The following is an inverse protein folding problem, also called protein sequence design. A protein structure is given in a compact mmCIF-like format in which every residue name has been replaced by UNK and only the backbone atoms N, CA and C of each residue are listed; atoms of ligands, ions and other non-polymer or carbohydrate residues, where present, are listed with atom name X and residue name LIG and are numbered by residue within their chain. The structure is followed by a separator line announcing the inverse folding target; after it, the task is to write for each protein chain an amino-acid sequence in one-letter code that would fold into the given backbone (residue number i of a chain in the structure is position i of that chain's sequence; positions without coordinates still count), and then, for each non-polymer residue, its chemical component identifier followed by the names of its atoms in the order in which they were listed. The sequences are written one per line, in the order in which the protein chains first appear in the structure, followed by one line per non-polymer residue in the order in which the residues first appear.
data_IF_435148913210
#
_entry.id   IF_435148913210
#
_cell.length_a   1.000
_cell.length_b   1.000
_cell.length_c   1.000
_cell.angle_alpha   90.00
_cell.angle_beta   90.00
_cell.angle_gamma   90.00
#
_symmetry.space_group_name_H-M   'P 1'
#
loop_
_entity.id
_entity.type
_entity.pdbx_description
1 polymer ?
#
# COMPACT_ATOMS: atom_id res chain seq x y z
N UNK A 1 -28.53 4.77 -9.94
CA UNK A 1 -28.16 6.33 -9.61
C UNK A 1 -27.44 7.06 -8.61
N UNK A 2 -28.13 6.40 -7.38
CA UNK A 2 -27.33 6.85 -6.09
C UNK A 2 -25.64 6.49 -5.92
N UNK A 3 -25.44 5.16 -6.54
CA UNK A 3 -24.05 5.29 -6.73
C UNK A 3 -23.14 5.88 -6.62
N UNK A 4 -23.46 6.72 -8.45
CA UNK A 4 -22.76 7.31 -9.32
C UNK A 4 -22.52 8.34 -8.56
N UNK A 5 -23.68 9.17 -8.38
CA UNK A 5 -24.05 10.88 -7.43
C UNK A 5 -22.92 10.56 -5.80
N UNK A 6 -22.69 9.26 -5.36
CA UNK A 6 -21.80 8.96 -4.27
C UNK A 6 -20.46 9.01 -4.69
N UNK A 7 -20.15 8.44 -5.35
CA UNK A 7 -19.05 8.42 -6.51
C UNK A 7 -18.02 9.51 -6.57
N UNK A 8 -19.30 10.50 -7.22
CA UNK A 8 -18.32 11.44 -7.66
C UNK A 8 -18.90 12.81 -6.49
N UNK A 9 -19.31 12.60 -5.55
CA UNK A 9 -18.95 13.48 -4.37
C UNK A 9 -17.47 13.05 -3.07
N UNK A 10 -17.25 11.49 -3.70
CA UNK A 10 -16.37 10.94 -3.13
C UNK A 10 -15.06 11.54 -3.60
N UNK A 11 -14.96 11.30 -4.70
CA UNK A 11 -13.83 12.27 -5.55
C UNK A 11 -13.63 13.48 -5.20
N UNK A 12 -14.55 14.40 -5.01
CA UNK A 12 -14.29 15.71 -4.30
C UNK A 12 -13.89 15.84 -3.14
N UNK A 13 -14.10 15.24 -2.17
CA UNK A 13 -13.70 14.66 -1.21
C UNK A 13 -11.83 14.48 -0.98
N UNK A 14 -11.92 13.46 -1.67
CA UNK A 14 -10.70 13.12 -1.87
C UNK A 14 -9.46 14.09 -2.86
N UNK A 15 -10.55 14.95 -3.62
CA UNK A 15 -9.72 16.10 -4.47
C UNK A 15 -9.30 17.29 -3.15
N UNK A 16 -9.89 17.69 -2.35
CA UNK A 16 -9.75 18.54 -1.49
C UNK A 16 -8.41 17.73 -0.40
N UNK A 17 -8.45 16.52 -0.12
CA UNK A 17 -7.50 15.75 0.85
C UNK A 17 -6.26 15.76 0.29
N UNK A 18 -6.24 15.94 -1.19
CA UNK A 18 -5.04 15.88 -2.36
C UNK A 18 -4.64 17.53 -2.20
N UNK A 19 -5.33 18.49 -2.43
CA UNK A 19 -4.47 19.34 -2.64
C UNK A 19 -4.09 19.68 -1.35
N UNK A 20 -4.75 19.86 -0.17
CA UNK A 20 -4.20 19.94 1.22
C UNK A 20 -3.35 18.84 1.63
N UNK A 21 -2.74 17.77 0.55
CA UNK A 21 -1.28 17.56 0.88
C UNK A 21 -1.62 16.07 1.91
N UNK A 22 -3.01 15.81 2.08
CA UNK A 22 -3.38 14.52 3.04
C UNK A 22 -3.50 13.33 2.39
N UNK A 23 -3.15 12.42 3.31
CA UNK A 23 -3.51 10.85 2.58
C UNK A 23 -4.53 10.89 3.82
N UNK A 24 -5.69 9.91 3.66
CA UNK A 24 -6.37 9.75 4.69
C UNK A 24 -5.78 8.09 5.31
N UNK A 25 -5.49 7.14 4.67
CA UNK A 25 -5.20 6.22 4.53
C UNK A 25 -6.61 5.20 5.06
N UNK A 26 -7.38 5.36 5.49
CA UNK A 26 -8.99 4.23 6.01
C UNK A 26 -10.48 5.27 5.11
N UNK A 27 -10.18 5.30 3.78
CA UNK A 27 -11.21 5.33 2.93
C UNK A 27 -12.05 3.97 2.96
N UNK A 28 -13.45 3.84 3.92
CA UNK A 28 -14.08 2.87 3.94
C UNK A 28 -15.85 3.79 4.37
N UNK A 29 -16.71 2.72 3.63
CA UNK A 29 -18.07 3.20 4.43
C UNK A 29 -18.47 3.72 5.62
N UNK A 30 -17.83 3.21 6.74
CA UNK A 30 -17.83 3.41 7.96
C UNK A 30 -17.48 4.62 8.74
N UNK A 31 -15.98 5.64 7.63
CA UNK A 31 -15.43 6.42 7.69
C UNK A 31 -16.33 7.57 6.65
N UNK A 32 -17.33 7.40 6.18
CA UNK A 32 -18.17 8.40 4.79
C UNK A 32 -19.52 8.57 5.48
N UNK A 33 -19.60 9.53 5.91
CA UNK A 33 -20.67 10.47 6.60
C UNK A 33 -21.27 10.97 4.75
N UNK A 34 -22.94 10.63 4.84
CA UNK A 34 -23.79 10.99 4.29
C UNK A 34 -25.02 11.77 4.73
N UNK A 35 -25.03 12.97 4.29
CA UNK A 35 -26.38 14.16 5.01
C UNK A 35 -27.95 13.65 3.79
N UNK A 36 -28.81 12.60 4.74
CA UNK A 36 -29.58 11.91 3.70
C UNK A 36 -30.57 12.94 3.15
N UNK A 37 -30.38 14.49 3.61
CA UNK A 37 -31.27 15.75 3.00
C UNK A 37 -30.05 16.33 1.65
N UNK A 38 -28.95 17.34 2.02
CA UNK A 38 -28.28 17.83 1.13
C UNK A 38 -27.47 16.64 0.29
N UNK A 39 -27.48 15.31 0.57
CA UNK A 39 -26.50 13.93 0.26
C UNK A 39 -24.95 14.87 -0.24
N UNK A 40 -24.18 15.67 1.03
CA UNK A 40 -23.25 15.99 0.97
C UNK A 40 -22.61 14.84 1.84
N UNK A 41 -21.23 14.54 1.56
CA UNK A 41 -20.40 14.18 1.68
C UNK A 41 -19.17 14.38 2.68
N UNK A 42 -19.19 13.91 3.66
CA UNK A 42 -17.71 14.21 4.86
C UNK A 42 -17.10 13.06 4.97
N UNK A 43 -15.51 12.73 5.01
CA UNK A 43 -14.93 11.75 5.46
C UNK A 43 -14.28 12.54 6.65
N UNK A 44 -14.52 11.33 7.63
CA UNK A 44 -14.26 11.08 8.96
C UNK A 44 -13.06 10.39 9.16
N UNK A 45 -12.80 10.31 10.69
CA UNK A 45 -11.40 9.09 11.29
C UNK A 45 -10.04 9.59 10.80
N UNK A 46 -9.40 10.72 10.94
CA UNK A 46 -8.03 10.67 10.42
C UNK A 46 -7.15 10.05 11.20
N UNK A 47 -7.53 9.09 12.28
CA UNK A 47 -6.75 8.84 13.57
C UNK A 47 -5.35 8.02 12.77
N UNK A 48 -4.93 7.58 11.15
CA UNK A 48 -4.08 7.72 10.74
C UNK A 48 -3.16 7.93 9.48
N UNK A 49 -4.15 9.23 9.15
CA UNK A 49 -3.86 10.10 8.39
C UNK A 49 -1.94 10.54 8.36
N UNK A 50 -1.90 11.26 7.21
CA UNK A 50 -0.47 11.41 7.24
C UNK A 50 -0.03 12.24 5.86
N UNK A 51 0.48 13.56 6.09
CA UNK A 51 0.79 14.38 5.53
C UNK A 51 2.17 14.44 3.97
N UNK A 52 1.70 14.47 3.15
CA UNK A 52 2.35 14.09 1.91
C UNK A 52 3.95 14.68 2.25
N UNK A 53 4.89 14.60 1.13
CA UNK A 53 5.01 13.71 -0.41
C UNK A 53 4.95 12.22 0.15
N UNK A 54 5.25 11.80 0.73
CA UNK A 54 5.86 10.19 0.70
C UNK A 54 6.16 9.48 1.91
N UNK A 55 5.62 8.57 2.25
CA UNK A 55 5.87 8.18 3.51
C UNK A 55 6.07 6.40 3.72
N UNK A 56 7.54 6.04 4.00
CA UNK A 56 8.60 5.36 4.50
C UNK A 56 7.37 4.55 5.50
N UNK A 57 6.47 3.22 4.88
CA UNK A 57 5.57 2.80 6.07
C UNK A 57 6.59 1.22 7.22
N UNK A 58 6.27 1.22 8.16
CA UNK A 58 6.60 0.88 9.30
C UNK A 58 6.43 -0.51 9.04
N UNK A 59 6.38 -2.26 9.51
CA UNK A 59 5.50 -3.28 9.06
C UNK A 59 4.63 -3.20 10.41
N UNK A 60 3.48 -3.21 10.10
CA UNK A 60 2.48 -3.00 10.44
C UNK A 60 1.92 -4.64 11.30
N UNK A 61 1.41 -4.50 12.69
CA UNK A 61 1.43 -5.83 12.74
C UNK A 61 0.04 -5.88 12.49
N UNK A 62 -0.52 -6.61 11.46
CA UNK A 62 -1.74 -7.35 11.36
C UNK A 62 -3.16 -7.60 12.36
N UNK A 63 -2.55 -8.19 13.17
CA UNK A 63 -3.69 -8.44 14.44
C UNK A 63 -4.02 -7.03 15.04
N UNK A 64 -3.71 -5.90 14.89
CA UNK A 64 -3.76 -4.67 15.30
C UNK A 64 -4.97 -3.79 14.80
N UNK A 65 -5.19 -4.47 13.47
CA UNK A 65 -5.79 -3.84 12.66
C UNK A 65 -7.42 -4.36 12.21
N UNK A 66 -7.83 -4.84 12.88
CA UNK A 66 -9.36 -5.54 13.11
C UNK A 66 -10.50 -4.73 12.55
N UNK A 67 -11.41 -5.27 11.23
CA UNK A 67 -11.65 -4.33 10.49
C UNK A 67 -11.16 -3.50 9.34
N UNK A 68 -10.19 -3.09 9.72
CA UNK A 68 -9.52 -1.97 8.58
C UNK A 68 -8.92 -2.65 6.98
N UNK A 69 -8.48 -3.63 7.70
CA UNK A 69 -7.59 -4.66 6.68
C UNK A 69 -8.15 -4.84 5.53
N UNK A 70 -9.67 -4.90 5.26
CA UNK A 70 -10.29 -5.42 4.20
C UNK A 70 -10.63 -4.29 3.29
N UNK A 71 -9.97 -3.13 3.76
CA UNK A 71 -9.91 -2.00 2.83
C UNK A 71 -8.31 -1.56 2.57
N UNK A 72 -7.40 -2.18 3.35
CA UNK A 72 -6.27 -1.24 3.13
C UNK A 72 -5.12 -1.97 1.62
N UNK A 73 -5.21 -0.51 1.19
CA UNK A 73 -3.63 -0.58 0.16
C UNK A 73 -2.87 -1.86 0.02
N UNK A 74 -2.34 -2.70 -0.95
CA UNK A 74 -1.32 -3.19 -0.88
C UNK A 74 0.43 -2.38 -0.08
N UNK A 75 0.56 -1.28 -0.56
CA UNK A 75 1.76 -0.58 -0.04
C UNK A 75 1.62 -0.08 1.61
N UNK A 76 0.16 0.15 1.92
CA UNK A 76 0.44 -0.01 3.24
C UNK A 76 0.23 -1.09 4.33
N UNK A 77 0.32 -2.21 3.96
CA UNK A 77 0.90 -3.57 4.67
C UNK A 77 2.32 -3.64 5.60
N UNK A 78 3.11 -2.63 4.81
CA UNK A 78 4.64 -2.24 4.62
C UNK A 78 5.15 -3.43 3.99
N UNK A 79 4.49 -4.30 3.24
CA UNK A 79 5.44 -5.48 2.27
C UNK A 79 5.09 -5.11 1.21
N UNK A 80 5.22 -3.86 0.49
CA UNK A 80 5.83 -3.63 -0.54
C UNK A 80 6.66 -2.82 -0.38
N UNK A 81 7.93 -3.07 -1.70
CA UNK A 81 9.33 -2.09 -1.86
C UNK A 81 8.70 -0.94 -2.44
N UNK A 82 8.06 -0.27 -1.47
CA UNK A 82 7.44 1.40 -2.10
C UNK A 82 6.96 2.33 -0.64
N UNK A 83 6.80 3.31 -0.74
CA UNK A 83 6.23 4.12 -0.24
C UNK A 83 5.18 4.72 -0.16
N UNK A 84 4.02 4.73 0.78
CA UNK A 84 2.55 5.68 0.38
C UNK A 84 2.62 6.82 -0.12
N UNK A 85 1.89 6.83 -0.79
CA UNK A 85 1.34 8.38 -1.17
C UNK A 85 -0.66 8.18 -1.51
N UNK A 86 -1.10 9.71 -2.39
CA UNK A 86 -2.45 9.68 -2.38
C UNK A 86 -3.06 8.50 -2.94
N UNK A 87 -2.08 7.75 -3.67
CA UNK A 87 -3.20 6.96 -4.58
C UNK A 87 -3.13 5.56 -3.57
N UNK A 88 -2.73 5.35 -2.47
CA UNK A 88 -3.18 4.78 -1.37
C UNK A 88 -5.18 5.01 -1.36
N UNK A 89 -5.55 6.28 -1.52
CA UNK A 89 -6.85 6.29 -1.24
C UNK A 89 -7.44 5.87 -2.16
N UNK A 90 -7.23 6.36 -3.68
CA UNK A 90 -7.83 5.29 -4.47
C UNK A 90 -7.90 4.16 -4.42
N UNK A 91 -6.96 3.30 -3.78
CA UNK A 91 -7.29 1.53 -3.53
C UNK A 91 -8.51 1.36 -2.74
N UNK A 92 -8.49 1.78 -1.72
CA UNK A 92 -9.20 1.76 -0.55
C UNK A 92 -11.14 2.15 -1.05
N UNK A 93 -10.73 3.66 -1.67
CA UNK A 93 -12.03 3.68 -2.64
C UNK A 93 -12.26 2.52 -3.65
N UNK A 94 -11.41 2.27 -4.30
CA UNK A 94 -12.00 0.94 -5.41
C UNK A 94 -12.58 -0.27 -4.42
N UNK A 95 -11.80 -0.74 -3.34
CA UNK A 95 -12.71 -1.71 -1.99
C UNK A 95 -14.03 -1.03 -2.16
N UNK A 96 -14.28 0.18 -1.22
CA UNK A 96 -15.57 0.81 -1.71
C UNK A 96 -16.40 0.79 -2.49
N UNK A 97 -16.05 1.33 -3.43
CA UNK A 97 -16.70 1.01 -4.91
C UNK A 97 -16.94 -0.36 -5.09
N UNK A 98 -16.14 -1.54 -4.80
CA UNK A 98 -16.82 -2.73 -5.19
C UNK A 98 -17.74 -3.06 -4.20
N UNK A 99 -17.92 -3.05 -2.61
CA UNK A 99 -18.81 -2.99 -1.80
C UNK A 99 -20.03 -2.59 -2.03
N UNK A 100 -19.94 -0.89 -2.66
CA UNK A 100 -21.43 -1.02 -2.95
C UNK A 100 -21.95 -0.82 -3.80
N UNK A 101 -21.25 -1.48 -4.88
CA UNK A 101 -21.80 -2.19 -6.14
C UNK A 101 -22.29 -3.62 -6.07
N UNK A 102 -21.75 -4.28 -5.23
CA UNK A 102 -21.79 -6.21 -4.80
C UNK A 102 -22.17 -6.60 -3.78
N UNK A 103 -22.58 -5.15 -2.76
CA UNK A 103 -22.69 -5.41 -1.56
C UNK A 103 -22.32 -6.75 -0.77
N UNK A 104 -20.72 -6.54 -1.64
CA UNK A 104 -19.92 -7.71 -0.61
C UNK A 104 -18.08 -7.08 -0.42
N UNK A 105 -17.44 -7.25 0.04
CA UNK A 105 -15.91 -7.38 -0.12
C UNK A 105 -15.14 -7.87 -0.58
N UNK A 106 -14.32 -7.39 -1.88
CA UNK A 106 -13.70 -8.20 -2.84
C UNK A 106 -12.78 -9.13 -1.90
N UNK A 107 -12.74 -9.63 -0.73
CA UNK A 107 -11.55 -10.49 -0.35
C UNK A 107 -12.69 -10.39 1.03
N UNK A 108 -12.78 -11.98 1.17
CA UNK A 108 -13.31 -12.30 2.34
C UNK A 108 -12.42 -13.41 3.19
N UNK A 109 -11.88 -13.30 4.62
CA UNK A 109 -10.89 -13.89 5.62
C UNK A 109 -11.12 -13.87 6.82
N UNK A 110 -11.65 -14.32 7.52
CA UNK A 110 -10.73 -14.51 8.95
C UNK A 110 -9.86 -14.15 9.45
N UNK A 111 -8.81 -14.84 8.65
CA UNK A 111 -6.81 -14.58 8.68
C UNK A 111 -6.95 -13.19 8.15
N UNK A 112 -6.39 -12.04 8.99
CA UNK A 112 -5.58 -11.05 8.61
C UNK A 112 -4.22 -11.36 8.05
N UNK A 113 -3.53 -12.39 8.35
CA UNK A 113 -2.50 -12.46 6.82
C UNK A 113 -3.06 -13.12 5.58
N UNK A 114 -4.08 -13.75 5.44
CA UNK A 114 -4.48 -13.80 4.42
C UNK A 114 -5.44 -12.96 3.76
N UNK A 115 -5.79 -12.30 4.47
CA UNK A 115 -6.40 -10.97 3.95
C UNK A 115 -5.37 -9.72 2.79
N UNK A 116 -4.34 -9.76 4.08
CA UNK A 116 -3.41 -9.12 3.39
C UNK A 116 -2.72 -9.53 1.68
N UNK A 117 -2.30 -11.20 1.88
CA UNK A 117 -2.22 -11.92 0.82
C UNK A 117 -3.05 -11.16 -0.08
N UNK A 118 -4.19 -11.22 -0.13
CA UNK A 118 -5.39 -11.16 -0.90
C UNK A 118 -5.38 -9.66 -1.52
N UNK A 119 -4.83 -8.71 -0.70
CA UNK A 119 -4.57 -7.27 -1.07
C UNK A 119 -3.80 -7.09 -1.75
N UNK A 120 -2.30 -8.15 -1.34
CA UNK A 120 -1.08 -7.78 -2.43
C UNK A 120 -0.49 -8.35 -3.68
N UNK A 121 -1.48 -9.94 -3.85
CA UNK A 121 -1.23 -10.47 -4.96
C UNK A 121 -2.85 -11.64 -5.62
N UNK A 122 -3.49 -11.20 -4.73
CA UNK A 122 -4.67 -12.09 -5.39
C UNK A 122 -5.63 -11.04 -6.42
N UNK A 123 -5.82 -11.32 -7.22
CA UNK A 123 -6.91 -10.11 -8.35
C UNK A 123 -8.46 -11.06 -7.82
N UNK A 124 -9.12 -9.73 -7.18
CA UNK A 124 -10.69 -9.81 -7.23
C UNK A 124 -11.50 -10.22 -8.19
N UNK A 125 -12.62 -11.25 -7.74
CA UNK A 125 -13.67 -11.09 -9.04
C UNK A 125 -14.01 -9.64 -9.73
N UNK A 126 -14.64 -10.04 -10.83
CA UNK A 126 -15.05 -8.50 -11.57
C UNK A 126 -16.70 -8.53 -10.86
N UNK A 127 -16.65 -6.88 -10.65
CA UNK A 127 -18.01 -6.46 -10.09
C UNK A 127 -19.07 -6.62 -10.96
N UNK A 128 -19.16 -7.09 -11.92
CA UNK A 128 -20.30 -7.40 -12.99
C UNK A 128 -20.35 -9.19 -13.36
N UNK A 129 -19.10 -9.65 -13.08
CA UNK A 129 -19.56 -11.06 -12.74
C UNK A 129 -20.33 -11.35 -11.56
N UNK A 130 -20.22 -10.55 -10.71
CA UNK A 130 -21.21 -10.87 -9.49
C UNK A 130 -22.54 -10.17 -9.37
N UNK A 131 -22.43 -9.25 -10.44
CA UNK A 131 -23.93 -8.82 -10.79
C UNK A 131 -23.83 -8.48 -12.02
N UNK A 132 -24.49 -9.01 -13.16
CA UNK A 132 -24.56 -8.65 -14.47
C UNK A 132 -25.47 -7.28 -14.89
N UNK A 133 -26.12 -6.33 -13.85
CA UNK A 133 -26.68 -5.40 -14.26
C UNK A 133 -25.94 -4.69 -14.52
N UNK A 134 -24.67 -4.45 -13.50
CA UNK A 134 -23.59 -3.42 -13.25
C UNK A 134 -22.63 -3.21 -14.94
N UNK A 135 -22.92 -2.16 -15.27
CA UNK A 135 -22.03 -2.41 -16.73
C UNK A 135 -20.64 -2.24 -16.88
N UNK A 136 -19.75 -2.72 -17.52
CA UNK A 136 -18.54 -3.28 -18.14
C UNK A 136 -17.55 -2.08 -17.32
N UNK A 137 -17.75 -0.85 -17.78
CA UNK A 137 -17.33 0.56 -17.31
C UNK A 137 -17.03 0.54 -16.05
N UNK A 138 -18.01 0.48 -15.52
CA UNK A 138 -18.26 0.39 -13.73
C UNK A 138 -17.04 -0.54 -13.07
N UNK A 139 -16.79 -2.16 -13.56
CA UNK A 139 -16.39 -2.39 -13.35
C UNK A 139 -14.85 -2.54 -13.73
N UNK A 140 -14.44 -1.93 -15.04
CA UNK A 140 -13.06 -1.54 -15.49
C UNK A 140 -12.50 -0.35 -14.27
N UNK A 141 -13.74 0.40 -14.27
CA UNK A 141 -13.38 1.62 -13.16
C UNK A 141 -12.68 1.12 -11.85
N UNK A 142 -13.17 0.47 -11.35
CA UNK A 142 -13.16 -0.49 -10.00
C UNK A 142 -12.29 -0.93 -10.12
N UNK A 143 -11.60 -1.88 -11.07
CA UNK A 143 -10.69 -2.46 -11.42
C UNK A 143 -9.40 -1.75 -10.98
N UNK A 144 -9.38 -0.93 -12.22
CA UNK A 144 -8.43 0.47 -12.04
C UNK A 144 -7.91 1.03 -10.90
N UNK A 145 -8.83 1.17 -10.32
CA UNK A 145 -8.92 1.81 -8.77
C UNK A 145 -8.19 0.77 -7.86
N UNK A 146 -8.21 -0.74 -8.12
CA UNK A 146 -7.69 -1.67 -6.84
C UNK A 146 -6.34 -2.45 -7.46
N UNK A 147 -5.83 -1.35 -8.12
CA UNK A 147 -4.53 -2.08 -9.69
C UNK A 147 -3.59 -2.36 -8.49
N UNK A 148 -2.89 -3.17 -8.45
CA UNK A 148 -1.87 -3.80 -7.53
C UNK A 148 -0.57 -2.41 -7.25
N UNK A 149 0.12 -2.32 -8.63
CA UNK A 149 0.55 -0.95 -8.49
C UNK A 149 0.11 0.23 -8.70
N UNK A 150 0.16 1.24 -7.46
CA UNK A 150 -0.70 2.54 -7.89
C UNK A 150 0.27 3.12 -8.91
N UNK A 151 0.93 2.97 -9.51
CA UNK A 151 1.40 3.30 -11.44
C UNK A 151 0.01 2.93 -11.99
N UNK A 152 -0.60 2.08 -11.76
CA UNK A 152 -1.81 0.83 -12.80
C UNK A 152 -3.00 1.73 -12.45
N UNK A 153 -3.03 2.34 -11.36
CA UNK A 153 -4.34 3.16 -11.01
C UNK A 153 -4.61 4.64 -11.63
N UNK A 154 -5.92 5.03 -10.97
CA UNK A 154 -6.10 6.39 -11.25
C UNK A 154 -4.95 7.12 -11.05
N UNK A 155 -4.80 7.80 -11.58
CA UNK A 155 -3.13 8.93 -11.28
C UNK A 155 -3.70 10.30 -10.82
N UNK A 156 -4.98 11.15 -10.85
CA UNK A 156 -6.01 12.10 -10.34
C UNK A 156 -7.36 11.78 -10.33
N UNK A 157 -7.89 12.15 -9.22
CA UNK A 157 -9.50 12.59 -8.66
C UNK A 157 -10.21 13.20 -9.91
N UNK A 158 -9.30 13.85 -10.40
CA UNK A 158 -10.44 14.88 -11.80
C UNK A 158 -10.41 13.36 -12.98
N UNK A 159 -9.80 12.91 -13.52
CA UNK A 159 -9.89 11.69 -14.64
C UNK A 159 -10.95 10.51 -14.02
N UNK A 160 -10.58 10.11 -12.53
CA UNK A 160 -11.92 9.44 -12.19
C UNK A 160 -13.26 9.72 -12.15
N UNK A 161 -13.14 11.17 -11.68
CA UNK A 161 -14.67 12.30 -11.76
C UNK A 161 -15.07 11.85 -13.14
N UNK A 162 -14.60 12.23 -14.09
CA UNK A 162 -14.63 12.44 -15.14
C UNK A 162 -15.50 11.00 -15.95
N UNK A 163 -14.96 10.40 -15.26
CA UNK A 163 -15.21 9.10 -16.20
C UNK A 163 -16.67 8.37 -15.44
N UNK A 164 -16.91 9.05 -14.27
CA UNK A 164 -18.00 8.97 -13.23
C UNK A 164 -19.07 9.32 -13.87
N UNK A 165 -18.80 11.02 -14.27
CA UNK A 165 -19.34 11.65 -14.56
C UNK A 165 -20.34 11.76 -16.07
N UNK A 166 -19.44 10.79 -16.59
CA UNK A 166 -19.79 10.27 -18.10
C UNK A 166 -20.65 9.57 -18.06
N UNK A 167 -20.42 8.34 -17.19
CA UNK A 167 -21.20 7.34 -17.18
C UNK A 167 -22.50 7.95 -16.18
N UNK A 168 -22.84 8.79 -15.23
CA UNK A 168 -23.81 9.50 -14.51
C UNK A 168 -25.09 9.94 -16.35
N UNK A 169 -24.18 10.73 -16.62
CA UNK A 169 -24.97 11.52 -18.29
C UNK A 169 -25.26 10.45 -18.95
N UNK A 170 -24.84 9.44 -19.47
CA UNK A 170 -24.92 8.25 -20.13
C UNK A 170 -26.58 8.06 -19.17
N UNK A 171 -26.35 7.67 -18.40
CA UNK A 171 -27.90 6.50 -17.83
C UNK A 171 -28.76 7.94 -17.79
N UNK A 172 -28.41 9.49 -17.55
CA UNK A 172 -29.53 10.23 -17.36
C UNK A 172 -29.99 10.71 -18.56
N UNK A 173 -29.41 11.02 -19.82
CA UNK A 173 -29.84 10.63 -21.02
C UNK A 173 -30.60 9.67 -21.91
N UNK A 174 -29.97 8.82 -21.65
CA UNK A 174 -30.33 7.24 -22.40
C UNK A 174 -30.97 5.74 -21.35
N UNK A 175 -30.92 6.30 -20.14
CA UNK A 175 -31.10 5.49 -19.62
C UNK A 175 -30.00 3.87 -19.42
N UNK A 176 -29.09 4.20 -19.91
CA UNK A 176 -28.14 3.16 -20.56
C UNK A 176 -26.60 3.83 -20.53
N UNK A 177 -25.73 2.47 -19.44
CA UNK A 177 -24.69 3.22 -19.95
C UNK A 177 -23.50 2.47 -20.53
N UNK A 178 -22.80 2.96 -21.72
CA UNK A 178 -22.53 1.86 -22.86
C UNK A 178 -20.67 2.00 -22.29
N UNK A 179 -20.49 1.38 -23.16
CA UNK A 179 -18.60 0.89 -23.12
C UNK A 179 -18.15 2.02 -23.58
N UNK A 180 -17.11 3.01 -22.98
CA UNK A 180 -16.00 3.56 -23.57
C UNK A 180 -14.62 3.18 -23.11
N UNK A 181 -13.59 4.08 -23.49
CA UNK A 181 -12.21 3.57 -22.53
C UNK A 181 -12.24 4.50 -21.82
N UNK A 182 -11.77 4.34 -20.45
CA UNK A 182 -11.74 5.07 -19.22
C UNK A 182 -10.31 5.80 -19.35
N UNK A 183 -10.25 6.47 -18.11
CA UNK A 183 -8.86 7.50 -17.87
C UNK A 183 -8.33 8.00 -19.00
N UNK A 184 -9.25 8.23 -20.24
CA UNK A 184 -8.47 9.39 -21.28
C UNK A 184 -8.22 10.66 -20.86
N UNK A 185 -9.14 11.33 -19.61
CA UNK A 185 -8.55 12.25 -18.90
C UNK A 185 -7.71 12.47 -17.64
N UNK A 186 -7.07 11.21 -17.26
CA UNK A 186 -6.29 10.85 -16.11
C UNK A 186 -5.09 11.52 -16.06
N UNK A 187 -5.25 12.67 -15.98
CA UNK A 187 -3.76 13.84 -16.49
C UNK A 187 -2.77 13.74 -15.20
N UNK A 188 -2.21 13.64 -14.14
CA UNK A 188 -1.80 13.97 -13.30
C UNK A 188 -1.07 15.68 -13.04
N UNK A 189 -1.18 16.17 -12.57
CA UNK A 189 -0.69 17.67 -11.92
C UNK A 189 0.99 17.45 -10.81
N UNK A 190 0.84 15.89 -10.74
CA UNK A 190 2.38 15.93 -9.95
C UNK A 190 2.89 15.43 -10.68
N UNK A 191 4.45 15.35 -10.53
CA UNK A 191 5.76 14.58 -11.41
C UNK A 191 5.94 13.78 -10.15
N UNK A 192 5.85 12.37 -10.08
CA UNK A 192 5.87 11.37 -8.87
C UNK A 192 6.71 10.62 -9.59
N UNK A 193 8.14 10.64 -9.29
CA UNK A 193 9.01 9.52 -9.96
C UNK A 193 8.56 8.20 -9.60
N UNK A 194 8.20 7.32 -10.77
CA UNK A 194 7.41 6.10 -11.04
C UNK A 194 8.44 4.71 -10.28
N UNK A 195 8.27 4.28 -8.88
CA UNK A 195 8.90 3.38 -8.42
C UNK A 195 9.59 2.24 -9.61
N UNK A 196 8.24 2.24 -10.53
CA UNK A 196 8.91 1.08 -11.74
C UNK A 196 10.36 1.44 -12.25
N UNK A 197 11.32 0.49 -12.26
CA UNK A 197 12.31 1.26 -13.02
C UNK A 197 12.20 0.63 -14.77
N UNK A 198 11.76 1.92 -15.02
CA UNK A 198 11.80 2.28 -17.19
C UNK A 198 13.07 1.87 -17.53
N UNK A 199 13.71 1.62 -18.63
CA UNK A 199 14.99 1.56 -19.65
C UNK A 199 15.89 0.70 -18.72
N UNK A 200 15.21 -0.45 -17.87
CA UNK A 200 16.40 -0.65 -17.26
C UNK A 200 16.33 -2.29 -17.37
N UNK A 201 15.28 -2.77 -18.26
CA UNK A 201 15.08 -3.67 -18.83
C UNK A 201 16.18 -5.28 -18.99
N UNK A 202 17.43 -4.71 -19.45
CA UNK A 202 18.19 -5.61 -19.44
C UNK A 202 19.18 -5.83 -17.91
N UNK A 203 19.42 -4.62 -17.13
CA UNK A 203 19.81 -4.79 -15.95
C UNK A 203 19.00 -5.68 -15.16
N UNK A 204 17.52 -5.40 -14.90
CA UNK A 204 16.86 -5.93 -14.01
C UNK A 204 17.02 -8.15 -14.80
N UNK A 205 16.97 -8.24 -16.25
CA UNK A 205 17.16 -9.21 -16.48
C UNK A 205 18.26 -9.98 -16.40
N UNK A 206 19.56 -9.14 -15.99
CA UNK A 206 20.60 -9.59 -15.57
C UNK A 206 20.71 -10.05 -14.44
N UNK A 207 19.72 -9.44 -13.09
CA UNK A 207 20.21 -9.93 -12.05
C UNK A 207 18.85 -10.50 -11.91
N UNK A 208 17.54 -10.80 -12.29
CA UNK A 208 16.97 -12.29 -12.52
C UNK A 208 17.71 -13.32 -12.81
N UNK A 209 18.60 -13.57 -13.60
CA UNK A 209 19.07 -14.56 -14.31
C UNK A 209 20.29 -14.60 -13.24
N UNK A 210 20.98 -13.79 -12.90
CA UNK A 210 21.72 -14.19 -11.57
C UNK A 210 20.93 -15.15 -10.39
N UNK A 211 20.52 -14.56 -10.13
CA UNK A 211 19.21 -14.91 -8.96
C UNK A 211 19.17 -16.51 -9.38
N UNK A 212 18.93 -16.87 -10.27
CA UNK A 212 18.12 -18.23 -11.15
C UNK A 212 19.38 -18.84 -10.31
N UNK A 213 20.76 -18.61 -10.90
CA UNK A 213 21.87 -19.79 -11.15
C UNK A 213 21.96 -20.03 -9.53
N UNK A 214 22.04 -19.00 -8.53
CA UNK A 214 22.35 -18.97 -6.98
C UNK A 214 20.90 -20.16 -6.50
N UNK A 215 20.31 -20.11 -6.85
CA UNK A 215 18.37 -20.32 -6.39
C UNK A 215 18.33 -21.83 -7.03
N UNK A 216 18.95 -22.46 -8.24
CA UNK A 216 19.22 -23.58 -8.72
C UNK A 216 20.11 -24.33 -8.42
N UNK A 217 21.38 -23.77 -8.24
CA UNK A 217 22.54 -24.72 -7.54
C UNK A 217 22.00 -25.53 -6.51
N UNK A 218 22.34 -26.80 -6.99
CA UNK A 218 22.43 -28.04 -6.09
C UNK A 218 23.56 -27.36 -4.65
N UNK A 219 22.99 -27.62 -3.69
CA UNK A 219 23.67 -27.03 -2.59
C UNK A 219 25.33 -28.14 -2.28
N UNK A 220 26.19 -27.57 -2.81
CA UNK A 220 27.50 -28.63 -1.98
C UNK A 220 26.70 -29.04 -0.82
N UNK A 221 27.29 -30.51 -1.21
CA UNK A 221 27.45 -31.39 0.54
C UNK A 221 28.21 -30.93 1.57
N UNK A 222 27.97 -31.14 2.65
CA UNK A 222 28.55 -30.63 3.72
C UNK A 222 29.83 -31.34 4.06
N UNK A 223 31.32 -30.34 4.04
CA UNK A 223 32.83 -30.93 3.83
C UNK A 223 32.41 -31.63 5.22
N UNK A 224 32.93 -32.97 4.80
CA UNK A 224 33.53 -33.75 5.94
C UNK A 224 35.08 -33.13 6.57
N UNK A 225 35.01 -33.23 7.58
CA UNK A 225 36.32 -32.96 8.24
C UNK A 225 37.74 -33.93 7.90
N UNK A 226 38.68 -33.43 7.41
CA UNK A 226 40.08 -34.29 6.95
C UNK A 226 40.60 -34.68 8.95
N UNK A 227 40.57 -35.69 8.56
CA UNK A 227 41.72 -36.45 9.75
C UNK A 227 43.17 -36.49 9.40
N UNK A 228 44.26 -35.85 10.06
CA UNK A 228 45.01 -35.94 10.60
C UNK A 228 46.33 -37.06 10.08
N UNK A 229 47.02 -36.15 9.98
CA UNK A 229 48.36 -37.05 9.79
C UNK A 229 49.80 -36.02 10.11
N UNK A 230 49.92 -35.60 10.96
CA UNK A 230 51.61 -36.33 11.52
C UNK A 230 53.18 -35.44 10.91
N UNK A 231 53.63 -35.22 11.38
CA UNK A 231 54.36 -35.56 12.67
C UNK A 231 55.63 -33.94 12.73
N UNK A 232 55.66 -33.20 13.44
CA UNK A 232 56.45 -32.77 14.95
C UNK A 232 57.79 -32.07 14.99
N UNK A 233 58.19 -31.03 15.36
CA UNK A 233 59.52 -30.86 15.92
C UNK A 233 59.62 -29.25 16.63
N UNK A 234 59.14 -28.91 17.75
CA UNK A 234 60.43 -28.57 18.83
C UNK A 234 60.67 -27.46 19.16
N UNK A 235 60.09 -26.40 19.99
CA UNK A 235 61.30 -25.44 20.54
C UNK A 235 60.03 -24.48 20.78
N UNK A 236 60.23 -24.20 22.65
CA UNK A 236 59.55 -23.34 23.39
C UNK A 236 60.45 -23.20 24.76
N UNK A 237 60.94 -21.87 25.46
CA UNK A 237 60.32 -20.63 25.42
C UNK A 237 61.51 -20.11 26.16
N UNK A 238 61.64 -18.85 26.50
CA UNK A 238 60.54 -18.55 27.83
C UNK A 238 60.21 -17.06 27.43
N UNK A 239 58.98 -16.75 28.54
CA UNK A 239 58.68 -15.27 29.47
C UNK A 239 59.36 -14.08 29.08
N UNK A 240 58.47 -12.73 29.00
CA UNK A 240 58.42 -11.89 30.35
C UNK A 240 57.37 -11.14 29.81
N UNK A 241 56.35 -10.45 30.99
CA UNK A 241 54.78 -9.40 31.14
C UNK A 241 55.11 -8.21 31.29
N UNK A 242 54.65 -7.14 31.34
CA UNK A 242 54.29 -5.83 31.89
C UNK A 242 53.04 -5.34 31.02
N UNK A 243 52.15 -4.90 31.75
CA UNK A 243 51.37 -4.06 32.80
C UNK A 243 50.33 -3.48 33.33
N UNK A 244 49.67 -3.30 34.23
CA UNK A 244 48.32 -3.06 34.87
C UNK A 244 48.55 -1.68 34.36
N UNK A 245 47.28 -1.05 34.28
CA UNK A 245 46.95 0.17 35.44
C UNK A 245 45.67 0.90 34.42
N UNK A 246 44.48 1.48 35.21
CA UNK A 246 44.10 2.02 36.33
C UNK A 246 42.22 2.38 36.10
N UNK A 247 41.59 1.81 37.28
CA UNK A 247 40.70 2.78 38.19
C UNK A 247 40.48 4.29 37.89
N UNK A 248 39.40 4.91 37.85
CA UNK A 248 38.56 4.43 38.63
C UNK A 248 37.44 5.84 38.89
N UNK A 249 36.30 5.54 39.35
CA UNK A 249 35.01 6.07 39.68
C UNK A 249 34.66 7.24 38.97
N UNK A 250 33.13 7.64 39.17
CA UNK A 250 32.30 8.68 40.08
C UNK A 250 32.36 10.01 38.99
N UNK A 251 30.90 10.20 39.22
CA UNK A 251 30.80 11.65 38.85
C UNK A 251 28.68 11.96 38.26
N UNK A 252 28.02 11.32 38.35
CA UNK A 252 26.55 12.23 38.80
C UNK A 252 26.69 13.03 39.54
N UNK A 253 25.92 14.33 39.92
CA UNK A 253 23.91 14.51 39.79
C UNK A 253 23.82 15.80 39.08
N UNK A 254 22.86 16.53 39.38
CA UNK A 254 21.24 15.62 39.60
C UNK A 254 20.29 16.52 38.64
N UNK A 255 19.07 15.75 38.50
CA UNK A 255 17.79 15.88 37.60
C UNK A 255 17.54 17.47 38.99
N UNK A 256 16.36 18.07 38.38
CA UNK A 256 15.31 18.86 39.20
C UNK A 256 14.56 19.73 38.35
N UNK A 257 13.03 19.80 38.42
CA UNK A 257 11.92 19.69 37.33
C UNK A 257 10.87 20.47 36.87
N UNK A 258 11.26 20.52 35.94
CA UNK A 258 10.04 21.85 35.11
C UNK A 258 8.92 21.45 35.72
N UNK A 259 7.94 22.65 36.15
CA UNK A 259 6.51 22.95 36.67
C UNK A 259 5.40 22.85 35.52
N UNK A 260 4.45 22.37 35.77
CA UNK A 260 2.91 22.86 35.46
C UNK A 260 3.19 24.33 35.35
N UNK A 261 2.54 24.95 33.88
CA UNK A 261 2.31 26.41 33.76
C UNK A 261 0.72 26.30 32.09
N UNK A 262 -0.24 26.32 32.72
CA UNK A 262 -1.46 26.96 32.18
C UNK A 262 -2.05 26.37 30.74
#
# INVERSE_FOLDING_TARGET
MEFLEVGITLCNALEILYRERIIHKDIKPSNILINPHTKEIKLIDFSIASLLPKETQTLINPHVLEGTLAYISPEQTGRMNRGIDYRTDFYSLGVTFYELLTGKLPFQSKDPMELVHCHIAKTPPLVNEINSEIPSVLSEIVEKLMAKNAEDRYQSTLGLKYDLENCLTQLQQTGQIKNFEIGRRDVSDRFIIPDKLYGREAEIETLLQAFERVSNSPGDPPHTPLSKGGDNSTGDPPHTPLSKGGDNSTGDPPHTPLSKGR
#
